data_IF_570456875278
#
_entry.id   IF_570456875278
#
_cell.length_a   1.000
_cell.length_b   1.000
_cell.length_c   1.000
_cell.angle_alpha   90.00
_cell.angle_beta   90.00
_cell.angle_gamma   90.00
#
_symmetry.space_group_name_H-M   'P 1'
#
loop_
_entity.id
_entity.type
_entity.pdbx_description
1 polymer ?
#
# COMPACT_ATOMS: atom_id res chain seq x y z
N UNK A 1 26.52 -48.86 20.73
CA UNK A 1 25.88 -49.30 20.28
C UNK A 1 24.31 -49.16 20.85
N UNK A 2 23.82 -48.51 21.95
CA UNK A 2 23.04 -48.43 22.30
C UNK A 2 22.45 -46.76 22.65
N UNK A 3 23.12 -45.98 22.25
CA UNK A 3 22.54 -44.42 22.17
C UNK A 3 22.03 -44.13 21.21
N UNK A 4 21.71 -45.16 20.29
CA UNK A 4 20.73 -44.58 18.89
C UNK A 4 19.52 -44.76 18.92
N UNK A 5 18.92 -45.98 19.92
CA UNK A 5 18.01 -46.96 20.06
C UNK A 5 17.14 -45.54 21.12
N UNK A 6 17.47 -45.08 21.73
CA UNK A 6 17.19 -44.03 22.87
C UNK A 6 16.63 -43.22 22.41
N UNK A 7 17.16 -42.45 21.54
CA UNK A 7 17.20 -41.07 20.61
C UNK A 7 15.70 -40.87 19.46
N UNK A 8 15.48 -42.23 19.08
CA UNK A 8 14.65 -42.73 18.08
C UNK A 8 13.41 -42.73 18.72
N UNK A 9 13.46 -43.47 20.16
CA UNK A 9 11.94 -43.61 21.13
C UNK A 9 11.47 -41.93 21.50
N UNK A 10 12.28 -41.35 21.88
CA UNK A 10 12.07 -39.86 22.44
C UNK A 10 11.43 -38.93 21.49
N UNK A 11 11.72 -39.08 20.22
CA UNK A 11 11.39 -38.68 19.29
C UNK A 11 10.19 -39.07 18.69
N UNK A 12 10.14 -40.15 18.56
CA UNK A 12 8.18 -40.62 18.24
C UNK A 12 7.46 -40.86 19.32
N UNK A 13 7.85 -40.74 20.30
CA UNK A 13 6.83 -40.33 21.83
C UNK A 13 6.29 -38.77 21.83
N UNK A 14 7.05 -37.61 20.90
CA UNK A 14 6.64 -36.26 20.93
C UNK A 14 6.23 -36.42 19.85
N UNK A 15 5.86 -36.73 18.69
CA UNK A 15 5.29 -36.39 17.52
C UNK A 15 3.77 -36.84 17.37
N UNK A 16 3.83 -38.29 18.32
CA UNK A 16 2.47 -38.99 18.95
C UNK A 16 1.48 -38.13 19.69
N UNK A 17 1.81 -37.55 20.40
CA UNK A 17 1.32 -36.11 21.36
C UNK A 17 0.82 -34.70 20.16
N UNK A 18 1.51 -34.54 19.40
CA UNK A 18 1.03 -33.03 18.89
C UNK A 18 0.05 -33.61 17.75
N UNK A 19 0.11 -34.85 17.41
CA UNK A 19 -0.90 -35.09 15.92
C UNK A 19 -2.43 -34.81 16.95
N UNK A 20 -2.29 -35.47 17.79
CA UNK A 20 -4.19 -35.86 18.69
C UNK A 20 -4.71 -34.31 19.34
N UNK A 21 -3.97 -33.25 19.33
CA UNK A 21 -3.95 -31.42 19.11
C UNK A 21 -4.63 -31.19 18.36
N UNK A 22 -4.30 -31.24 16.79
CA UNK A 22 -5.48 -30.94 15.98
C UNK A 22 -6.05 -31.04 15.67
N UNK A 23 -7.34 -31.44 16.51
CA UNK A 23 -8.63 -31.60 15.87
C UNK A 23 -9.16 -30.14 15.59
N UNK A 24 -9.17 -30.17 14.12
CA UNK A 24 -9.65 -29.84 12.80
C UNK A 24 -10.87 -29.19 13.25
N UNK A 25 -11.66 -29.18 14.42
CA UNK A 25 -13.23 -28.87 14.50
C UNK A 25 -13.74 -27.66 14.81
N UNK A 26 -13.04 -26.44 13.83
CA UNK A 26 -13.43 -25.40 13.91
C UNK A 26 -13.76 -24.88 11.85
N UNK A 27 -14.98 -24.77 11.68
CA UNK A 27 -15.33 -24.64 10.38
C UNK A 27 -14.70 -22.83 10.69
N UNK A 28 -13.92 -23.29 8.92
CA UNK A 28 -13.04 -21.43 9.11
C UNK A 28 -14.05 -20.77 8.45
N UNK A 29 -14.54 -19.88 9.40
CA UNK A 29 -15.53 -18.56 9.45
C UNK A 29 -14.65 -17.64 8.34
N UNK A 30 -14.81 -17.48 6.97
CA UNK A 30 -14.40 -16.64 6.34
C UNK A 30 -14.48 -15.41 7.36
N UNK A 31 -13.22 -14.57 7.98
CA UNK A 31 -12.96 -13.39 8.50
C UNK A 31 -13.58 -11.84 7.62
N UNK A 32 -14.61 -11.42 7.94
CA UNK A 32 -14.80 -10.57 7.38
C UNK A 32 -14.70 -9.06 8.04
N UNK A 33 -13.78 -8.25 7.85
CA UNK A 33 -13.66 -6.78 8.18
C UNK A 33 -14.52 -5.72 7.08
N UNK A 34 -15.24 -4.73 7.88
CA UNK A 34 -15.61 -3.69 7.90
C UNK A 34 -15.11 -2.45 8.15
N UNK A 35 -15.44 -1.60 7.69
CA UNK A 35 -15.19 -0.13 8.00
C UNK A 35 -14.94 1.24 7.48
N UNK A 36 -14.57 2.43 7.94
CA UNK A 36 -14.57 3.20 6.49
C UNK A 36 -12.88 3.76 6.87
N UNK A 37 -12.67 4.44 5.62
CA UNK A 37 -11.58 4.74 5.23
C UNK A 37 -11.45 6.33 5.54
N UNK A 38 -10.05 7.12 5.76
CA UNK A 38 -9.98 8.31 5.52
C UNK A 38 -8.38 8.87 5.33
N UNK A 39 -7.94 9.79 4.93
CA UNK A 39 -6.65 9.86 4.83
C UNK A 39 -6.18 11.90 5.37
N UNK A 40 -4.67 11.79 5.65
CA UNK A 40 -4.23 12.82 5.63
C UNK A 40 -2.62 12.87 5.01
N UNK A 41 -2.32 14.09 4.23
CA UNK A 41 -1.44 13.39 3.76
C UNK A 41 0.01 14.58 4.69
N UNK A 42 1.16 13.87 4.44
CA UNK A 42 2.10 14.03 5.09
C UNK A 42 3.04 15.00 4.54
N UNK A 43 4.10 15.59 5.57
CA UNK A 43 5.30 16.52 4.74
C UNK A 43 6.11 15.84 4.04
N UNK A 44 5.72 16.66 2.73
CA UNK A 44 6.13 15.94 1.58
C UNK A 44 8.04 16.08 1.21
N UNK A 45 8.59 15.64 0.32
CA UNK A 45 9.94 15.39 0.47
C UNK A 45 10.17 16.08 -1.23
N UNK A 46 10.95 17.08 -1.29
CA UNK A 46 11.61 17.40 -2.74
C UNK A 46 12.02 16.90 -3.96
N UNK A 47 12.20 17.08 -5.07
CA UNK A 47 12.86 16.41 -5.70
C UNK A 47 14.22 17.08 -5.74
N UNK A 48 15.28 16.20 -6.74
CA UNK A 48 16.35 17.04 -6.32
C UNK A 48 16.65 18.41 -7.25
N UNK A 49 15.91 18.40 -7.99
CA UNK A 49 15.77 20.30 -8.95
C UNK A 49 14.21 21.13 -8.01
N UNK A 50 13.80 20.37 -7.53
CA UNK A 50 12.95 21.56 -6.34
C UNK A 50 13.52 21.98 -5.55
N UNK A 51 14.21 23.20 -5.79
CA UNK A 51 15.24 23.97 -4.79
C UNK A 51 14.01 24.53 -3.55
N UNK A 52 12.92 25.43 -3.85
CA UNK A 52 11.80 26.31 -3.52
C UNK A 52 10.60 25.49 -3.44
N UNK A 53 10.83 24.31 -3.02
CA UNK A 53 9.21 23.60 -2.78
C UNK A 53 7.73 24.30 -2.44
N UNK A 54 6.57 24.99 -2.84
CA UNK A 54 6.02 25.52 -2.31
C UNK A 54 4.70 24.41 -2.53
N UNK A 55 3.81 24.12 -1.07
CA UNK A 55 3.05 23.57 -0.86
C UNK A 55 1.85 23.86 -0.03
N UNK A 56 0.80 23.01 -0.03
CA UNK A 56 -0.09 23.43 1.63
C UNK A 56 -1.40 22.26 1.64
N UNK A 57 -1.78 22.02 2.46
CA UNK A 57 -1.98 20.98 2.93
C UNK A 57 -2.13 19.75 3.38
N UNK A 58 -0.68 19.62 4.65
CA UNK A 58 -0.18 19.04 5.47
C UNK A 58 -1.66 18.75 6.18
N UNK A 59 -1.73 17.38 6.83
CA UNK A 59 -2.97 17.12 7.64
C UNK A 59 -3.98 17.31 7.32
N UNK A 60 -4.55 17.39 6.08
CA UNK A 60 -5.96 17.20 5.18
C UNK A 60 -5.82 16.20 4.50
N UNK A 61 -6.73 16.06 3.85
CA UNK A 61 -7.46 14.80 2.80
C UNK A 61 -6.76 15.63 1.12
N UNK A 62 -6.54 17.41 1.51
CA UNK A 62 -6.29 17.68 -0.12
C UNK A 62 -5.09 18.34 0.21
N UNK A 63 -4.08 18.13 -0.77
CA UNK A 63 -2.65 18.83 -0.81
C UNK A 63 -2.83 19.48 -2.03
N UNK A 64 -2.18 20.79 -2.46
CA UNK A 64 -1.61 21.46 -3.34
C UNK A 64 -0.05 21.95 -3.32
N UNK A 65 0.44 21.46 -4.58
CA UNK A 65 1.86 22.24 -4.54
C UNK A 65 2.48 22.45 -5.99
N UNK A 66 3.68 23.31 -6.06
CA UNK A 66 3.73 23.88 -7.34
C UNK A 66 3.42 25.28 -7.09
N UNK A 67 3.85 26.35 -7.40
CA UNK A 67 3.39 27.94 -7.98
C UNK A 67 2.94 27.83 -9.27
N UNK A 68 1.65 28.80 -9.20
CA UNK A 68 0.74 28.32 -10.33
C UNK A 68 0.87 29.50 -11.04
N UNK A 69 1.89 30.72 -10.58
CA UNK A 69 2.06 32.21 -10.97
C UNK A 69 2.55 32.30 -12.22
N UNK A 70 3.00 31.18 -12.90
CA UNK A 70 3.86 31.03 -14.73
C UNK A 70 3.47 32.26 -15.73
N UNK A 71 2.05 32.68 -15.63
CA UNK A 71 2.28 33.90 -16.25
C UNK A 71 2.66 35.20 -15.32
N UNK A 72 3.66 35.94 -15.97
CA UNK A 72 4.04 36.91 -15.39
C UNK A 72 3.01 38.18 -15.76
N UNK A 73 2.72 39.08 -15.07
CA UNK A 73 2.09 40.33 -14.68
C UNK A 73 2.63 41.05 -15.40
N UNK A 74 2.56 40.58 -17.01
CA UNK A 74 3.19 41.84 -17.73
C UNK A 74 2.19 42.17 -19.02
N UNK A 75 2.13 43.70 -19.91
CA UNK A 75 1.16 44.22 -20.55
C UNK A 75 2.16 43.44 -22.02
N UNK A 76 2.66 42.56 -21.82
CA UNK A 76 3.56 41.72 -23.05
C UNK A 76 3.60 40.42 -22.78
N UNK A 77 2.70 39.82 -21.46
CA UNK A 77 2.29 38.55 -22.02
C UNK A 77 1.97 37.57 -22.92
N UNK A 78 2.99 36.98 -23.13
CA UNK A 78 2.10 36.36 -24.80
C UNK A 78 0.69 35.83 -24.88
N UNK A 79 0.04 35.80 -25.69
CA UNK A 79 -0.96 35.56 -26.06
C UNK A 79 -1.18 34.30 -25.70
N UNK A 80 -1.96 33.82 -24.89
CA UNK A 80 -1.68 32.01 -25.04
C UNK A 80 -1.38 31.61 -23.46
N UNK A 81 -0.80 32.05 -22.97
CA UNK A 81 -0.49 32.26 -20.97
C UNK A 81 -1.85 31.49 -20.27
N UNK A 82 -1.97 30.68 -19.81
CA UNK A 82 -3.19 30.33 -19.11
C UNK A 82 -2.44 29.67 -17.57
N UNK A 83 -3.29 30.30 -16.48
CA UNK A 83 -2.95 29.50 -15.43
C UNK A 83 -3.77 29.15 -15.43
N UNK A 84 -3.93 27.76 -14.46
CA UNK A 84 -4.50 26.60 -14.20
C UNK A 84 -4.89 26.49 -13.17
N UNK A 85 -3.39 26.91 -12.04
CA UNK A 85 -3.77 26.84 -10.57
C UNK A 85 -2.58 25.61 -10.41
N UNK A 86 -2.36 25.57 -8.76
CA UNK A 86 -1.50 24.66 -8.28
C UNK A 86 -1.42 23.59 -8.66
N UNK A 87 -0.78 22.08 -8.81
CA UNK A 87 -1.31 20.81 -8.59
C UNK A 87 -2.03 20.45 -7.59
N UNK A 88 -2.77 19.54 -7.51
CA UNK A 88 -3.63 18.89 -6.52
C UNK A 88 -3.92 17.66 -6.46
N UNK A 89 -3.83 17.35 -5.20
CA UNK A 89 -4.56 15.87 -5.05
C UNK A 89 -5.17 15.94 -4.04
N UNK A 90 -6.59 15.11 -4.07
CA UNK A 90 -7.58 14.60 -2.98
C UNK A 90 -7.70 13.43 -2.67
N UNK A 91 -7.98 13.25 -1.97
CA UNK A 91 -8.05 11.59 -1.49
C UNK A 91 -9.72 11.92 -0.36
N UNK A 92 -10.58 10.94 -0.87
CA UNK A 92 -11.79 10.67 -0.35
C UNK A 92 -12.28 9.04 -0.28
N UNK A 93 -12.05 8.94 0.99
CA UNK A 93 -12.30 7.89 1.76
C UNK A 93 -13.70 7.09 1.54
N UNK A 94 -13.38 5.93 1.43
CA UNK A 94 -15.07 5.00 1.37
C UNK A 94 -15.26 4.07 2.39
N UNK A 95 -16.27 3.78 2.67
CA UNK A 95 -16.98 2.00 3.36
C UNK A 95 -16.51 1.27 2.48
N UNK A 96 -16.02 0.39 3.55
CA UNK A 96 -15.86 -1.62 2.90
C UNK A 96 -16.22 -2.34 3.74
N UNK A 97 -16.39 -3.53 2.95
CA UNK A 97 -16.51 -4.47 3.10
C UNK A 97 -15.53 -5.64 2.66
N UNK A 98 -14.92 -6.55 3.51
CA UNK A 98 -13.87 -7.57 2.69
C UNK A 98 -13.48 -8.82 3.33
N UNK A 99 -13.07 -9.99 3.09
CA UNK A 99 -12.53 -10.89 3.08
C UNK A 99 -10.91 -10.33 3.26
N UNK A 100 -10.63 -11.50 4.09
CA UNK A 100 -8.62 -11.21 3.89
C UNK A 100 -8.49 -11.93 2.75
N UNK A 101 -6.97 -10.80 2.63
CA UNK A 101 -6.42 -10.99 0.97
C UNK A 101 -7.50 -11.03 -0.10
N UNK A 102 -8.74 -10.92 0.16
CA UNK A 102 -9.58 -10.39 -0.76
C UNK A 102 -9.13 -8.81 -1.28
N UNK A 103 -9.23 -8.30 -2.71
CA UNK A 103 -9.37 -6.94 -3.27
C UNK A 103 -10.41 -6.03 -2.78
N UNK A 104 -10.16 -5.04 -2.37
CA UNK A 104 -11.34 -3.79 -1.74
C UNK A 104 -11.22 -2.58 -2.55
N UNK A 105 -12.50 -1.98 -2.89
CA UNK A 105 -11.93 -0.49 -2.69
C UNK A 105 -11.63 0.53 -1.69
N UNK A 106 -10.52 1.32 -1.10
CA UNK A 106 -10.98 1.74 -0.28
C UNK A 106 -10.91 3.48 -0.14
N UNK A 107 -10.18 3.96 -1.32
CA UNK A 107 -11.01 4.95 -1.38
C UNK A 107 -10.98 5.90 -3.18
N UNK A 108 -11.41 6.82 -3.51
CA UNK A 108 -10.89 7.27 -4.59
C UNK A 108 -9.87 8.60 -4.25
N UNK A 109 -8.89 8.71 -5.38
CA UNK A 109 -7.87 9.44 -5.43
C UNK A 109 -8.14 10.62 -6.80
N UNK A 110 -8.55 11.95 -6.84
CA UNK A 110 -8.41 13.10 -7.64
C UNK A 110 -7.36 13.54 -7.64
N UNK A 111 -7.19 13.45 -8.84
CA UNK A 111 -5.48 14.39 -9.39
C UNK A 111 -5.63 15.57 -10.65
N UNK A 112 -5.57 16.64 -10.31
CA UNK A 112 -5.79 18.04 -10.63
C UNK A 112 -4.13 18.33 -11.46
N UNK A 113 -3.73 17.97 -12.63
CA UNK A 113 -2.55 18.08 -13.14
C UNK A 113 -2.46 19.78 -13.63
N UNK A 114 -1.80 20.95 -12.86
CA UNK A 114 -1.88 22.53 -13.02
C UNK A 114 -0.30 22.62 -13.60
N UNK A 115 -0.18 23.60 -14.18
CA UNK A 115 0.92 24.31 -14.91
C UNK A 115 1.18 25.22 -13.48
N UNK A 116 2.78 24.08 -13.57
CA UNK A 116 3.71 25.42 -12.06
C UNK A 116 4.82 25.70 -12.25
N UNK A 117 6.05 26.60 -11.84
CA UNK A 117 7.02 26.82 -12.09
C UNK A 117 8.12 25.66 -12.04
N UNK A 118 9.17 25.39 -12.77
CA UNK A 118 10.34 24.09 -12.67
C UNK A 118 10.72 24.95 -10.92
N UNK A 119 11.30 23.69 -10.19
CA UNK A 119 11.16 23.87 -8.82
C UNK A 119 11.43 24.47 -7.34
N UNK A 120 9.38 24.12 -8.04
CA UNK A 120 8.83 24.85 -6.73
C UNK A 120 8.00 23.24 -6.59
N UNK A 121 8.36 22.30 -7.25
CA UNK A 121 7.27 20.84 -6.91
C UNK A 121 7.52 19.83 -6.14
N UNK A 122 7.07 18.85 -5.79
CA UNK A 122 7.99 18.31 -4.69
C UNK A 122 7.15 16.80 -5.51
N UNK A 123 8.18 15.59 -4.56
CA UNK A 123 8.61 14.30 -5.43
C UNK A 123 7.87 13.06 -4.70
N UNK A 124 8.06 13.36 -3.58
CA UNK A 124 7.58 12.35 -2.80
C UNK A 124 6.34 12.95 -1.50
N UNK A 125 5.10 12.69 -1.56
CA UNK A 125 4.25 13.16 -0.55
C UNK A 125 3.73 11.52 0.12
N UNK A 126 3.75 11.83 1.87
CA UNK A 126 3.66 10.96 2.75
C UNK A 126 1.57 10.54 2.63
N UNK A 127 1.26 9.76 2.83
CA UNK A 127 -0.08 9.35 2.63
C UNK A 127 -0.47 8.34 4.13
N UNK A 128 -1.24 9.27 5.08
CA UNK A 128 -1.68 8.55 5.84
C UNK A 128 -2.80 8.44 6.37
N UNK A 129 -2.80 6.85 5.98
CA UNK A 129 -4.25 5.84 5.91
C UNK A 129 -5.38 6.07 7.20
N UNK A 130 -5.77 6.36 7.74
CA UNK A 130 -6.81 5.93 8.97
C UNK A 130 -7.97 5.36 8.28
N UNK A 131 -7.57 3.91 9.02
CA UNK A 131 -9.38 3.00 9.19
C UNK A 131 -9.94 2.73 10.25
N UNK A 132 -11.24 3.07 10.58
CA UNK A 132 -11.78 2.55 11.93
C UNK A 132 -12.56 1.71 11.19
N UNK A 133 -12.46 0.48 11.59
CA UNK A 133 -13.61 -1.23 11.73
C UNK A 133 -14.96 -0.48 12.52
N UNK A 134 -16.00 -1.27 11.51
CA UNK A 134 -17.22 -1.31 12.42
C UNK A 134 -17.36 -2.67 12.32
N UNK A 135 -16.34 -3.77 11.79
CA UNK A 135 -16.31 -5.14 11.77
C UNK A 135 -14.70 -5.47 12.09
N UNK A 136 -14.67 -5.93 12.76
CA UNK A 136 -14.34 -6.36 14.52
C UNK A 136 -14.20 -4.48 14.52
N UNK A 137 -15.39 -4.55 15.91
CA UNK A 137 -15.43 -3.10 16.64
C UNK A 137 -14.33 -2.84 17.31
N UNK A 138 -14.16 -1.38 17.44
CA UNK A 138 -13.14 -0.68 17.88
C UNK A 138 -11.55 -0.82 18.09
N UNK A 139 -11.50 -0.95 16.57
CA UNK A 139 -9.90 -1.31 15.81
C UNK A 139 -10.44 0.18 15.09
N UNK A 140 -8.84 0.82 15.09
CA UNK A 140 -8.62 2.13 14.44
C UNK A 140 -7.67 2.42 14.03
N UNK A 141 -6.82 2.38 13.22
CA UNK A 141 -5.67 2.13 12.89
C UNK A 141 -5.00 3.04 11.52
N UNK A 142 -3.80 3.60 11.65
CA UNK A 142 -3.03 4.78 10.44
C UNK A 142 -2.33 3.74 10.24
N UNK A 143 -2.15 3.36 8.71
CA UNK A 143 -1.51 3.08 7.82
C UNK A 143 -0.63 4.29 7.24
N UNK A 144 0.68 3.61 7.36
CA UNK A 144 1.73 4.82 6.33
C UNK A 144 1.85 4.12 5.20
N UNK A 145 1.46 5.13 4.11
CA UNK A 145 2.05 4.97 3.02
C UNK A 145 2.98 5.77 1.68
N UNK A 146 2.96 5.95 1.05
CA UNK A 146 3.85 7.23 0.13
C UNK A 146 3.43 7.23 -1.62
N UNK A 147 3.16 8.33 -2.08
CA UNK A 147 3.40 8.65 -3.55
C UNK A 147 4.34 8.74 -4.09
N UNK A 148 4.89 8.46 -5.41
CA UNK A 148 5.73 9.37 -6.30
C UNK A 148 5.16 10.33 -6.97
N UNK A 149 5.25 11.64 -6.86
CA UNK A 149 5.09 12.25 -8.10
C UNK A 149 5.88 12.67 -9.22
N UNK A 150 5.60 12.60 -10.22
CA UNK A 150 5.77 12.85 -11.50
C UNK A 150 5.66 14.47 -12.30
N UNK A 151 6.08 15.15 -12.42
CA UNK A 151 5.91 16.26 -12.89
C UNK A 151 7.14 16.24 -14.49
N UNK A 152 6.59 17.00 -15.56
CA UNK A 152 6.77 17.13 -16.92
C UNK A 152 7.26 18.34 -17.18
N UNK A 153 8.26 18.74 -18.28
CA UNK A 153 8.83 19.45 -18.20
C UNK A 153 7.85 20.70 -18.86
N UNK A 154 6.60 20.32 -19.52
CA UNK A 154 5.47 20.68 -20.20
C UNK A 154 6.47 21.39 -21.69
N UNK A 155 7.95 20.77 -22.34
CA UNK A 155 8.12 21.42 -23.58
C UNK A 155 7.52 20.39 -24.64
N UNK A 156 7.03 19.22 -25.14
CA UNK A 156 6.79 18.56 -25.47
C UNK A 156 5.54 19.13 -26.96
N UNK A 157 5.49 19.03 -27.51
CA UNK A 157 4.59 19.13 -28.56
C UNK A 157 3.34 17.93 -28.76
N UNK A 158 3.64 17.12 -28.34
CA UNK A 158 2.72 16.06 -28.02
C UNK A 158 1.95 16.26 -26.34
N UNK A 159 0.72 16.48 -25.95
CA UNK A 159 0.36 16.77 -25.20
C UNK A 159 0.07 15.64 -23.83
N UNK A 160 0.54 14.68 -25.02
CA UNK A 160 0.38 12.89 -23.88
C UNK A 160 1.98 13.05 -23.53
N UNK A 161 3.44 13.72 -23.59
CA UNK A 161 4.30 13.86 -23.42
C UNK A 161 4.90 14.63 -22.26
N UNK A 162 3.73 15.32 -22.11
CA UNK A 162 3.87 16.77 -21.13
C UNK A 162 2.46 16.54 -19.77
N UNK A 163 2.38 14.94 -19.80
CA UNK A 163 1.07 14.44 -19.03
C UNK A 163 1.77 14.33 -17.97
N UNK A 164 1.76 14.84 -17.05
CA UNK A 164 2.14 14.22 -15.34
C UNK A 164 1.90 12.87 -14.33
N UNK A 165 2.12 12.19 -13.36
CA UNK A 165 1.86 10.98 -13.13
C UNK A 165 1.87 11.34 -11.40
N UNK A 166 1.22 10.59 -11.19
CA UNK A 166 1.12 9.99 -9.64
C UNK A 166 1.32 8.48 -9.53
N UNK A 167 2.74 7.64 -8.86
CA UNK A 167 2.14 6.75 -8.34
C UNK A 167 1.80 6.44 -6.78
N UNK A 168 1.21 5.06 -6.95
CA UNK A 168 1.34 4.54 -5.55
C UNK A 168 2.28 3.18 -4.66
N UNK A 169 3.26 3.64 -4.16
CA UNK A 169 3.74 2.21 -3.49
C UNK A 169 2.92 1.12 -2.95
N UNK A 170 3.38 0.25 -3.50
CA UNK A 170 1.91 -1.05 -3.41
C UNK A 170 2.76 -1.79 -2.43
N UNK A 171 3.43 -1.27 -1.72
CA UNK A 171 4.44 -1.94 -0.35
C UNK A 171 3.52 -2.40 0.51
N UNK A 172 3.62 -3.13 1.32
CA UNK A 172 3.19 -3.34 2.73
C UNK A 172 3.35 -2.30 3.73
N UNK A 173 1.70 -2.15 4.39
CA UNK A 173 2.54 -0.96 5.18
C UNK A 173 3.56 -1.24 6.31
N UNK A 174 4.31 -0.40 7.19
CA UNK A 174 4.50 -1.32 8.40
C UNK A 174 4.07 -0.96 9.61
N UNK A 175 2.63 -0.28 9.42
CA UNK A 175 1.92 -0.85 10.88
C UNK A 175 1.08 -2.38 10.46
N UNK A 176 0.59 -2.39 11.67
CA UNK A 176 -0.49 -3.51 12.12
C UNK A 176 -1.17 -3.61 13.00
N UNK A 177 -2.42 -3.80 13.06
CA UNK A 177 -3.55 -4.59 14.21
C UNK A 177 -3.19 -6.07 14.60
N UNK A 178 -3.97 -6.30 15.68
CA UNK A 178 -4.54 -7.59 16.13
C UNK A 178 -5.27 -7.81 16.59
N UNK A 179 -6.34 -8.66 16.11
CA UNK A 179 -7.65 -9.17 16.32
C UNK A 179 -7.99 -10.62 16.72
N UNK A 180 -7.89 -11.00 17.78
CA UNK A 180 -8.30 -12.45 18.35
C UNK A 180 -6.93 -12.99 18.34
N UNK A 181 -6.36 -12.78 18.45
CA UNK A 181 -4.27 -13.34 18.49
C UNK A 181 -4.09 -13.47 17.31
N UNK A 182 -4.60 -12.88 16.21
CA UNK A 182 -3.74 -12.72 14.71
C UNK A 182 -3.35 -11.50 14.49
N UNK A 183 -2.28 -11.08 13.86
CA UNK A 183 -1.93 -9.69 13.43
C UNK A 183 -1.82 -9.55 12.20
N UNK A 184 -2.55 -8.64 11.66
CA UNK A 184 -2.50 -7.83 10.34
C UNK A 184 -1.91 -6.66 10.02
N UNK A 185 -2.16 -6.83 8.47
CA UNK A 185 -1.70 -5.37 7.78
C UNK A 185 -2.74 -4.75 6.51
N UNK A 186 -2.21 -3.90 6.05
CA UNK A 186 -2.71 -3.39 4.83
C UNK A 186 -2.06 -3.52 3.88
N UNK A 187 -1.90 -3.86 2.56
CA UNK A 187 -1.28 -3.49 1.39
C UNK A 187 -1.94 -2.73 0.26
N UNK A 188 -1.83 -1.23 -0.31
CA UNK A 188 -2.38 -0.83 -1.00
C UNK A 188 -1.94 -1.80 -2.82
N UNK A 189 -2.72 -2.22 -3.33
CA UNK A 189 -2.38 -2.81 -4.26
C UNK A 189 -2.46 -2.04 -5.81
N UNK A 190 -2.83 -0.76 -5.94
CA UNK A 190 -2.88 0.13 -7.25
C UNK A 190 -4.24 0.26 -7.09
N UNK A 191 -4.39 0.73 -8.57
CA UNK A 191 -5.75 2.11 -9.04
C UNK A 191 -6.64 0.93 -9.84
N UNK A 192 -6.33 -0.27 -10.03
CA UNK A 192 -7.04 -1.33 -10.85
C UNK A 192 -7.09 -2.69 -9.82
N UNK A 193 -8.57 -3.43 -9.50
CA UNK A 193 -8.34 -4.22 -8.99
C UNK A 193 -7.74 -5.63 -9.38
N UNK A 194 -7.50 -5.95 -11.19
CA UNK A 194 -7.43 -6.90 -12.09
C UNK A 194 -6.24 -6.62 -12.23
N UNK A 195 -5.36 -5.72 -12.52
CA UNK A 195 -3.99 -5.18 -13.13
C UNK A 195 -3.40 -4.54 -12.27
N UNK A 196 -1.99 -5.07 -11.84
CA UNK A 196 -1.16 -3.58 -11.11
C UNK A 196 -1.03 -2.81 -11.59
N UNK A 197 -2.03 -1.59 -12.05
CA UNK A 197 -2.18 -0.15 -12.29
C UNK A 197 -1.04 0.51 -11.04
N UNK A 198 -0.42 0.91 -10.92
CA UNK A 198 0.35 1.59 -10.29
C UNK A 198 0.36 3.14 -10.24
N UNK A 199 0.07 3.75 -11.15
CA UNK A 199 -0.12 4.88 -12.02
C UNK A 199 -1.54 5.31 -12.14
N UNK A 200 -1.93 7.10 -11.84
CA UNK A 200 -2.77 7.47 -12.92
C UNK A 200 -2.16 8.72 -13.47
N UNK A 201 -2.12 9.37 -14.66
CA UNK A 201 -1.96 9.99 -15.03
C UNK A 201 -2.93 11.29 -15.77
N UNK A 202 -2.26 12.67 -15.63
CA UNK A 202 -3.30 13.82 -16.24
C UNK A 202 -2.52 14.52 -17.04
N UNK A 203 -3.35 15.14 -18.43
CA UNK A 203 -2.64 16.25 -18.91
C UNK A 203 -2.94 17.19 -18.34
N UNK A 204 -1.79 17.94 -18.90
CA UNK A 204 -1.52 19.56 -18.51
C UNK A 204 -3.37 19.95 -18.27
N UNK A 205 -3.59 20.91 -17.53
CA UNK A 205 -5.26 21.63 -16.86
C UNK A 205 -6.06 20.88 -16.80
N UNK A 206 -5.56 19.21 -17.09
CA UNK A 206 -6.87 18.28 -16.59
C UNK A 206 -7.16 17.64 -15.15
N UNK A 207 -7.93 17.26 -15.39
CA UNK A 207 -8.36 16.50 -13.59
C UNK A 207 -8.50 14.85 -13.85
N UNK A 208 -8.01 14.07 -13.96
CA UNK A 208 -7.87 12.43 -13.76
C UNK A 208 -8.59 12.14 -12.36
N UNK A 209 -9.48 10.76 -12.19
CA UNK A 209 -9.88 10.22 -10.60
C UNK A 209 -10.12 9.12 -11.05
N UNK A 210 -9.76 7.87 -9.88
CA UNK A 210 -9.78 6.40 -10.14
C UNK A 210 -9.59 6.33 -8.73
N UNK A 211 -10.14 4.83 -8.70
CA UNK A 211 -10.01 4.52 -7.33
C UNK A 211 -8.66 3.68 -6.49
N UNK A 212 -8.42 3.66 -5.67
CA UNK A 212 -7.61 3.02 -4.42
C UNK A 212 -7.69 1.65 -4.54
N UNK A 213 -7.40 0.90 -4.52
CA UNK A 213 -7.70 -0.52 -4.02
C UNK A 213 -6.83 -0.84 -3.00
N UNK A 214 -6.55 -2.24 -1.69
CA UNK A 214 -6.13 -2.39 -0.49
C UNK A 214 -6.85 -3.62 -0.83
N UNK A 215 -5.75 -4.64 0.32
CA UNK A 215 -5.82 -5.97 0.92
C UNK A 215 -5.46 -5.87 2.46
N UNK A 216 -6.21 -6.69 2.91
CA UNK A 216 -6.09 -6.90 4.27
C UNK A 216 -5.42 -8.13 4.81
N UNK A 217 -4.27 -7.99 5.10
CA UNK A 217 -3.09 -9.03 5.39
C UNK A 217 -2.74 -9.96 6.24
N UNK A 218 -2.42 -11.27 6.61
CA UNK A 218 -2.33 -11.89 7.95
C UNK A 218 -0.82 -11.43 7.81
N UNK A 219 0.16 -11.41 8.84
CA UNK A 219 0.99 -10.66 9.28
C UNK A 219 1.67 -13.01 10.04
N UNK A 220 2.23 -13.73 9.07
CA UNK A 220 2.41 -14.76 10.07
C UNK A 220 3.43 -14.22 11.41
N UNK A 221 3.30 -15.64 12.41
CA UNK A 221 3.75 -15.37 13.61
C UNK A 221 5.10 -16.03 13.09
N UNK A 222 6.52 -15.31 13.84
CA UNK A 222 7.77 -16.16 13.45
C UNK A 222 7.61 -17.28 14.16
N UNK A 223 7.31 -17.87 14.69
CA UNK A 223 7.28 -19.66 15.67
C UNK A 223 6.18 -20.25 14.30
N UNK A 224 5.18 -19.78 14.02
CA UNK A 224 4.56 -20.87 12.64
C UNK A 224 5.61 -20.86 11.76
N UNK A 225 6.45 -20.14 11.03
CA UNK A 225 7.16 -20.21 10.24
C UNK A 225 8.15 -20.91 10.52
N UNK A 226 8.90 -20.80 11.41
CA UNK A 226 10.00 -21.62 12.11
C UNK A 226 9.47 -23.55 11.98
N UNK A 227 7.97 -23.62 12.57
CA UNK A 227 7.37 -24.72 13.10
C UNK A 227 7.35 -24.94 11.21
N UNK A 228 6.94 -24.74 10.35
CA UNK A 228 6.82 -24.98 8.86
C UNK A 228 7.90 -25.49 8.33
N UNK A 229 8.85 -24.92 8.55
CA UNK A 229 10.68 -25.30 8.06
C UNK A 229 11.09 -26.24 8.78
N UNK A 230 10.87 -26.56 10.03
CA UNK A 230 10.97 -27.56 10.56
C UNK A 230 10.48 -28.97 10.22
N UNK A 231 9.27 -28.69 10.03
CA UNK A 231 8.62 -29.98 9.36
C UNK A 231 8.93 -29.89 8.29
N UNK A 232 9.24 -29.14 6.88
CA UNK A 232 9.59 -29.44 5.75
C UNK A 232 11.03 -30.02 5.65
N UNK A 233 11.82 -29.62 6.56
CA UNK A 233 13.45 -30.54 6.58
C UNK A 233 13.27 -31.84 6.45
N UNK A 234 12.34 -31.78 7.95
CA UNK A 234 11.87 -33.68 8.43
C UNK A 234 11.28 -34.27 7.41
N UNK A 235 10.55 -34.15 6.81
CA UNK A 235 9.51 -34.59 5.65
C UNK A 235 10.61 -34.54 4.18
N UNK A 236 11.82 -34.30 3.97
CA UNK A 236 12.78 -34.20 3.18
C UNK A 236 13.80 -35.28 3.72
N UNK A 237 14.16 -34.98 4.69
CA UNK A 237 15.00 -36.50 5.23
C UNK A 237 14.10 -37.10 5.46
N UNK A 238 12.91 -37.44 5.89
CA UNK A 238 12.41 -39.07 5.54
C UNK A 238 12.72 -39.62 4.36
N UNK A 239 11.94 -38.93 3.49
CA UNK A 239 12.44 -39.06 1.51
C UNK A 239 13.73 -39.60 1.30
N UNK A 240 14.84 -39.24 1.93
CA UNK A 240 15.69 -39.91 1.49
C UNK A 240 16.08 -41.05 2.37
N UNK A 241 15.93 -41.09 3.83
CA UNK A 241 15.87 -42.65 4.30
C UNK A 241 14.96 -43.70 3.62
N UNK A 242 13.90 -43.46 3.20
CA UNK A 242 13.42 -44.64 2.69
C UNK A 242 13.83 -44.78 1.07
N UNK A 243 14.41 -43.71 0.46
CA UNK A 243 15.19 -44.51 -1.16
C UNK A 243 16.25 -45.21 -0.95
N UNK A 244 17.24 -45.19 0.22
CA UNK A 244 18.57 -45.83 0.64
C UNK A 244 17.56 -47.44 1.08
N UNK A 245 16.78 -47.88 1.75
CA UNK A 245 15.81 -49.13 2.14
C UNK A 245 16.13 -50.24 0.57
N UNK A 246 15.97 -49.60 -0.44
CA UNK A 246 15.56 -50.49 -2.10
C UNK A 246 17.12 -50.58 -2.90
#
# INVERSE_FOLDING_TARGET
MKLSLVFATAISSFFVSATTGFGFSGQAHALTFSGISSATWGEPTPGSIDTDPIYTGVGSNTFNWGDSNVCPPSPNTPSGCTITGPNKLTFNGSSFSTDINSVFKIADLTYFNGTVFEGTSVEFLPLNLNVSFSSPTGISEVFDFKLHLVNTLNQATDPEENADFVFIDTNLSNRSFTFEGNKYTLELTGFNPDVSQISIKALEGATATTAIYAKIKTIPEPGTVAGLSLLGIYLISRKKFLKKKY
#
